data_IF_314140557138
#
_entry.id   IF_314140557138
#
_cell.length_a   1.000
_cell.length_b   1.000
_cell.length_c   1.000
_cell.angle_alpha   90.00
_cell.angle_beta   90.00
_cell.angle_gamma   90.00
#
_symmetry.space_group_name_H-M   'P 1'
#
loop_
_entity.id
_entity.type
_entity.pdbx_description
1 polymer ?
#
# COMPACT_ATOMS: atom_id res chain seq x y z
N UNK A 1 -14.63 -20.31 -22.29
CA UNK A 1 -14.67 -19.84 -21.15
C UNK A 1 -13.63 -19.64 -20.50
N UNK A 2 -12.96 -18.11 -20.22
CA UNK A 2 -11.60 -18.65 -19.29
C UNK A 2 -11.26 -17.30 -19.29
N UNK A 3 -11.01 -16.07 -19.82
CA UNK A 3 -10.55 -14.49 -20.17
C UNK A 3 -10.72 -13.56 -18.53
N UNK A 4 -12.32 -13.53 -18.93
CA UNK A 4 -13.14 -12.63 -17.47
C UNK A 4 -12.20 -12.84 -15.86
N UNK A 5 -12.31 -13.83 -15.44
CA UNK A 5 -12.06 -14.10 -14.08
C UNK A 5 -10.66 -13.66 -13.48
N UNK A 6 -9.56 -13.54 -14.58
CA UNK A 6 -8.23 -13.11 -14.06
C UNK A 6 -8.05 -11.43 -13.87
N UNK A 7 -8.62 -10.83 -14.90
CA UNK A 7 -8.42 -9.16 -14.65
C UNK A 7 -9.07 -8.89 -13.65
N UNK A 8 -9.81 -9.25 -12.77
CA UNK A 8 -11.06 -9.23 -11.56
C UNK A 8 -9.72 -9.39 -10.30
N UNK A 9 -9.23 -10.52 -10.05
CA UNK A 9 -8.13 -10.69 -9.38
C UNK A 9 -7.43 -9.48 -9.29
N UNK A 10 -6.51 -9.29 -9.88
CA UNK A 10 -5.32 -8.54 -10.31
C UNK A 10 -5.85 -6.90 -10.33
N UNK A 11 -6.77 -6.44 -10.52
CA UNK A 11 -7.59 -5.61 -10.64
C UNK A 11 -7.97 -5.28 -8.61
N UNK A 12 -8.41 -6.26 -8.22
CA UNK A 12 -8.71 -6.18 -6.69
C UNK A 12 -7.14 -5.97 -6.08
N UNK A 13 -6.34 -6.95 -6.27
CA UNK A 13 -4.90 -6.62 -5.25
C UNK A 13 -4.33 -4.97 -6.14
N UNK A 14 -4.28 -4.62 -7.10
CA UNK A 14 -3.94 -3.48 -7.27
C UNK A 14 -4.55 -2.40 -6.56
N UNK A 15 -6.23 -2.90 -6.50
CA UNK A 15 -7.02 -1.73 -5.56
C UNK A 15 -6.21 -1.58 -3.93
N UNK A 16 -6.19 -3.35 -3.33
CA UNK A 16 -5.52 -3.17 -2.04
C UNK A 16 -4.29 -2.82 -2.42
N UNK A 17 -3.61 -3.04 -3.47
CA UNK A 17 -1.75 -2.45 -2.68
C UNK A 17 -2.20 -0.80 -2.61
N UNK A 18 -2.80 0.35 -3.57
CA UNK A 18 -3.30 1.27 -3.63
C UNK A 18 -3.85 1.73 -1.90
N UNK A 19 -4.42 0.86 -1.56
CA UNK A 19 -5.07 1.28 -0.12
C UNK A 19 -4.25 1.28 0.93
N UNK A 20 -3.20 0.21 0.47
CA UNK A 20 -2.43 0.27 1.63
C UNK A 20 -1.29 1.21 1.65
N UNK A 21 -0.74 1.90 0.39
CA UNK A 21 0.25 2.76 -0.05
C UNK A 21 -0.81 3.69 1.10
N UNK A 22 -1.88 4.33 0.78
CA UNK A 22 -2.40 5.52 1.52
C UNK A 22 -2.27 5.62 2.78
N UNK A 23 -2.38 4.14 3.26
CA UNK A 23 -2.81 3.99 4.67
C UNK A 23 -1.50 4.50 5.25
N UNK A 24 0.08 4.02 4.42
CA UNK A 24 0.92 3.67 4.99
C UNK A 24 1.84 5.21 4.67
N UNK A 25 1.16 5.39 3.94
CA UNK A 25 1.18 7.19 3.81
C UNK A 25 1.11 8.49 4.80
N UNK A 26 -0.12 7.92 5.16
CA UNK A 26 -1.38 8.93 5.96
C UNK A 26 -0.36 8.61 7.16
N UNK A 27 0.15 7.42 7.56
CA UNK A 27 0.51 6.70 9.36
C UNK A 27 1.36 7.31 9.31
N UNK A 28 2.73 7.00 8.51
CA UNK A 28 4.15 7.85 8.41
C UNK A 28 3.97 9.03 8.52
N UNK A 29 2.88 10.32 7.87
CA UNK A 29 3.09 11.71 8.17
C UNK A 29 2.56 11.88 9.50
N UNK A 30 1.53 11.22 10.03
CA UNK A 30 0.65 11.70 11.15
C UNK A 30 1.62 11.33 12.48
N UNK A 31 2.72 10.13 12.53
CA UNK A 31 3.08 9.78 14.10
C UNK A 31 4.41 9.61 13.32
N UNK A 32 5.03 9.39 12.10
CA UNK A 32 6.13 9.52 11.40
C UNK A 32 6.27 7.52 11.35
N UNK A 33 7.76 6.90 10.90
CA UNK A 33 8.07 6.15 10.37
C UNK A 33 8.59 4.96 11.25
N UNK A 34 9.22 5.08 12.48
CA UNK A 34 9.32 4.75 13.38
C UNK A 34 8.46 3.98 14.72
N UNK A 35 7.38 5.00 14.67
CA UNK A 35 6.53 4.81 15.35
C UNK A 35 5.20 3.73 14.97
N UNK A 36 5.03 3.79 13.63
CA UNK A 36 4.20 3.45 12.77
C UNK A 36 4.52 1.64 12.12
N UNK A 37 3.94 1.00 12.50
CA UNK A 37 3.61 -0.41 12.64
C UNK A 37 3.13 -1.62 11.06
N UNK A 38 3.64 -2.77 10.76
CA UNK A 38 2.90 -3.44 9.62
C UNK A 38 1.80 -3.56 9.92
N UNK A 39 1.35 -3.51 10.95
CA UNK A 39 0.31 -3.66 12.01
C UNK A 39 -1.32 -2.91 11.96
N UNK A 40 -0.35 -1.66 12.38
CA UNK A 40 -1.04 -0.97 12.41
C UNK A 40 -1.95 0.04 11.03
N UNK A 41 -0.93 -0.64 9.88
CA UNK A 41 -1.50 -0.35 8.64
C UNK A 41 -2.21 -1.16 8.43
N UNK A 42 -2.44 -2.34 8.47
CA UNK A 42 -3.35 -3.56 8.19
C UNK A 42 -4.52 -3.20 9.10
N UNK A 43 -4.67 -3.16 10.15
CA UNK A 43 -5.92 -2.68 10.87
C UNK A 43 -6.41 -1.13 9.91
N UNK A 44 -5.85 -0.43 9.64
CA UNK A 44 -6.38 1.15 8.92
C UNK A 44 -6.78 0.89 7.95
N UNK A 45 -6.65 -0.51 7.11
CA UNK A 45 -6.96 -0.86 5.85
C UNK A 45 -8.26 -2.08 5.93
N UNK A 46 -8.81 -2.36 7.26
CA UNK A 46 -9.12 -3.52 7.27
C UNK A 46 -8.49 -4.91 7.08
N UNK A 47 -7.43 -5.19 6.89
CA UNK A 47 -6.42 -6.12 6.94
C UNK A 47 -5.51 -6.90 7.68
N UNK A 48 -5.45 -8.42 7.79
CA UNK A 48 -4.68 -9.38 8.08
C UNK A 48 -2.82 -8.38 8.06
N UNK A 49 -1.67 -8.82 8.85
CA UNK A 49 -0.78 -8.09 8.87
C UNK A 49 0.23 -9.16 7.95
N UNK A 50 -0.33 -10.65 7.49
CA UNK A 50 -0.15 -11.17 6.38
C UNK A 50 -0.60 -10.89 5.29
N UNK A 51 -1.91 -10.38 5.30
CA UNK A 51 -2.07 -9.89 3.55
C UNK A 51 -1.40 -8.54 3.29
N UNK A 52 -1.02 -7.26 4.14
CA UNK A 52 -0.02 -6.47 3.70
C UNK A 52 1.46 -7.25 3.65
N UNK A 53 1.91 -8.37 4.25
CA UNK A 53 3.37 -8.99 3.99
C UNK A 53 3.65 -9.37 2.16
N UNK A 54 1.93 -9.91 1.89
CA UNK A 54 1.86 -10.27 0.66
C UNK A 54 1.94 -9.45 -0.67
N UNK A 55 2.11 -7.91 -0.20
CA UNK A 55 2.06 -6.62 -1.22
C UNK A 55 3.70 -6.19 -0.89
N UNK A 56 4.11 -6.29 0.06
CA UNK A 56 5.19 -5.50 0.59
C UNK A 56 5.87 -6.39 1.47
N UNK A 57 7.10 -6.68 1.37
CA UNK A 57 7.93 -7.95 2.25
C UNK A 57 8.65 -7.39 3.57
N UNK A 58 8.65 -5.72 3.26
CA UNK A 58 9.22 -5.33 4.93
C UNK A 58 8.47 -4.07 4.99
N UNK A 59 9.01 -3.13 6.05
CA UNK A 59 8.66 -1.72 6.29
C UNK A 59 9.16 -0.89 5.88
N UNK A 60 10.86 -1.28 5.36
CA UNK A 60 11.66 -0.42 4.44
C UNK A 60 10.90 -0.30 3.02
N UNK A 61 10.41 -1.20 2.13
CA UNK A 61 9.81 -1.32 1.24
C UNK A 61 8.61 -1.01 0.84
N UNK A 62 7.61 -0.87 1.87
CA UNK A 62 6.65 -0.18 2.05
C UNK A 62 7.28 1.14 1.89
N UNK A 63 7.63 1.76 2.56
CA UNK A 63 8.14 3.21 2.74
C UNK A 63 8.89 3.29 1.20
N UNK A 64 9.76 3.05 0.97
CA UNK A 64 10.05 3.12 -0.24
C UNK A 64 9.21 3.30 -1.73
N UNK A 65 8.31 2.44 -1.40
CA UNK A 65 6.93 2.41 -2.58
C UNK A 65 6.08 3.55 -1.81
N UNK A 66 5.84 4.03 -1.02
CA UNK A 66 5.27 5.05 -0.88
C UNK A 66 5.67 6.05 -0.65
N UNK A 67 7.33 6.59 -1.13
CA UNK A 67 7.91 7.68 -1.47
C UNK A 67 7.92 7.74 -3.07
N UNK A 68 7.95 6.40 -3.27
CA UNK A 68 7.61 6.54 -4.87
C UNK A 68 6.86 6.87 -5.70
N UNK A 69 5.46 6.09 -4.75
CA UNK A 69 4.11 6.88 -5.05
C UNK A 69 4.00 7.91 -5.32
N UNK A 70 4.43 9.06 -4.07
CA UNK A 70 4.22 10.34 -3.83
C UNK A 70 4.71 11.11 -4.60
N UNK A 71 6.13 10.38 -4.78
CA UNK A 71 6.87 11.43 -6.10
C UNK A 71 6.40 11.16 -7.36
N UNK A 72 5.82 10.34 -8.09
CA UNK A 72 5.02 10.45 -9.58
C UNK A 72 3.70 11.10 -9.31
N UNK A 73 3.07 11.56 -8.03
CA UNK A 73 1.95 11.95 -8.10
C UNK A 73 2.33 13.83 -7.98
N UNK A 74 3.31 13.79 -8.00
CA UNK A 74 3.74 15.03 -7.53
C UNK A 74 4.25 15.61 -8.96
N UNK A 75 5.07 15.07 -10.38
CA UNK A 75 5.27 15.02 -11.73
C UNK A 75 3.90 16.09 -12.89
N UNK A 76 2.78 15.97 -12.01
CA UNK A 76 1.70 16.73 -12.98
C UNK A 76 1.77 18.11 -13.18
N UNK A 77 2.73 18.98 -12.20
CA UNK A 77 2.37 20.22 -12.29
C UNK A 77 4.13 20.72 -12.54
N UNK A 78 4.30 20.54 -13.70
CA UNK A 78 5.69 21.53 -14.65
C UNK A 78 4.92 22.02 -15.78
#
# INVERSE_FOLDING_TARGET
MGRKSYNKKEAQARATHKKILMAAAELFARQGYHKTTITDIAQAVNLTSGAVFYHFQSKEALLEAVVDWLARGITIYS
#
